data_IF_098913101153
#
_entry.id   IF_098913101153
#
_cell.length_a   1.000
_cell.length_b   1.000
_cell.length_c   1.000
_cell.angle_alpha   90.00
_cell.angle_beta   90.00
_cell.angle_gamma   90.00
#
_symmetry.space_group_name_H-M   'P 1'
#
loop_
_entity.id
_entity.type
_entity.pdbx_description
1 polymer ?
#
# COMPACT_ATOMS: atom_id res chain seq x y z
N UNK A 1 -0.60 4.29 -19.75
CA UNK A 1 -0.05 4.26 -18.40
C UNK A 1 0.55 3.19 -18.16
N UNK A 2 1.68 2.59 -18.08
CA UNK A 2 2.74 1.56 -17.51
C UNK A 2 1.42 0.82 -16.25
N UNK A 3 1.33 -0.61 -16.57
CA UNK A 3 0.58 -0.56 -14.88
C UNK A 3 1.77 -0.75 -13.98
N UNK A 4 1.86 -0.17 -12.95
CA UNK A 4 2.89 -0.54 -12.19
C UNK A 4 3.18 -2.27 -11.20
N UNK A 5 4.62 -2.65 -11.36
CA UNK A 5 4.37 -3.95 -10.63
C UNK A 5 3.37 -4.08 -9.56
N UNK A 6 2.81 -5.35 -9.34
CA UNK A 6 2.10 -5.84 -8.54
C UNK A 6 2.72 -5.68 -6.86
N UNK A 7 1.73 -5.23 -5.82
CA UNK A 7 2.11 -5.48 -4.45
C UNK A 7 3.02 -6.77 -4.14
N UNK A 8 3.94 -6.75 -4.09
CA UNK A 8 4.72 -8.01 -3.65
C UNK A 8 4.12 -8.56 -1.93
N UNK A 9 4.63 -10.02 -1.56
CA UNK A 9 3.83 -10.33 -0.50
C UNK A 9 4.47 -9.61 1.25
N UNK A 10 5.77 -9.23 0.83
CA UNK A 10 6.13 -8.49 2.30
C UNK A 10 5.87 -7.02 1.92
N UNK A 11 5.65 -5.90 0.88
CA UNK A 11 5.04 -5.08 0.57
C UNK A 11 3.20 -4.87 0.70
N UNK A 12 2.46 -6.03 0.89
CA UNK A 12 1.39 -6.35 1.59
C UNK A 12 1.38 -6.53 2.94
N UNK A 13 2.28 -7.11 3.59
CA UNK A 13 2.41 -7.77 4.71
C UNK A 13 2.89 -5.82 5.62
N UNK A 14 3.63 -4.86 5.22
CA UNK A 14 3.70 -3.95 5.64
C UNK A 14 2.72 -2.77 5.65
N UNK A 15 1.44 -3.05 4.30
CA UNK A 15 0.60 -2.45 4.36
C UNK A 15 -0.14 -2.43 5.55
N UNK A 16 -0.20 -3.57 5.60
CA UNK A 16 -1.21 -3.99 6.38
C UNK A 16 -0.47 -3.90 8.17
N UNK A 17 0.18 -3.97 8.73
CA UNK A 17 1.14 -3.71 9.50
C UNK A 17 1.09 -2.32 9.92
N UNK A 18 0.93 -1.38 8.85
CA UNK A 18 1.18 0.30 9.13
C UNK A 18 -0.35 0.64 9.02
N UNK A 19 -1.21 -0.14 8.35
CA UNK A 19 -2.66 0.24 8.79
C UNK A 19 -2.64 -0.03 9.58
N UNK A 20 -2.78 -1.31 10.86
CA UNK A 20 -2.82 -1.64 11.92
C UNK A 20 -2.75 -0.36 13.02
N UNK A 21 -1.71 0.29 12.98
CA UNK A 21 -1.04 1.44 13.67
C UNK A 21 -2.31 2.79 13.46
N UNK A 22 -2.89 2.92 12.35
CA UNK A 22 -3.83 3.85 12.41
C UNK A 22 -3.49 4.93 11.32
N UNK A 23 -2.42 4.35 10.57
CA UNK A 23 -1.69 5.18 9.51
C UNK A 23 -2.72 5.60 8.23
N UNK A 24 -2.48 6.95 7.79
CA UNK A 24 -3.23 6.97 6.85
C UNK A 24 -2.50 6.18 5.20
N UNK A 25 -3.31 6.43 4.21
CA UNK A 25 -2.52 5.56 2.89
C UNK A 25 -1.84 6.56 2.42
N UNK A 26 -0.99 7.91 2.28
CA UNK A 26 -0.92 8.49 1.70
C UNK A 26 0.71 8.11 2.42
N UNK A 27 0.65 8.10 3.80
CA UNK A 27 2.19 7.85 4.79
C UNK A 27 2.70 6.62 4.87
N UNK A 28 1.52 5.47 4.44
CA UNK A 28 1.87 4.41 4.09
C UNK A 28 2.56 4.56 2.92
N UNK A 29 1.60 4.66 1.66
CA UNK A 29 2.51 5.14 0.27
C UNK A 29 3.82 5.94 0.11
N UNK A 30 4.12 6.38 1.07
CA UNK A 30 5.66 7.14 1.14
C UNK A 30 6.60 6.10 1.60
N UNK A 31 6.23 5.70 2.73
CA UNK A 31 6.94 4.92 4.06
C UNK A 31 7.54 3.43 2.71
N UNK A 32 6.51 2.85 1.70
CA UNK A 32 6.73 1.04 1.02
C UNK A 32 7.31 1.84 0.17
N UNK A 33 7.50 3.02 -0.57
CA UNK A 33 7.82 3.93 -2.13
C UNK A 33 7.09 3.31 -3.37
N UNK A 34 5.38 3.03 -3.02
CA UNK A 34 4.42 3.11 -3.71
C UNK A 34 3.17 4.32 -3.77
N UNK A 35 2.58 4.26 -4.69
CA UNK A 35 1.72 5.63 -4.82
C UNK A 35 0.53 5.69 -3.95
N UNK A 36 -0.56 6.31 -3.54
CA UNK A 36 -1.48 6.20 -2.97
C UNK A 36 -2.58 5.28 -3.31
N UNK A 37 -2.44 5.25 -4.76
CA UNK A 37 -3.53 4.51 -5.65
C UNK A 37 -3.41 3.34 -5.42
N UNK A 38 -2.25 2.65 -5.73
CA UNK A 38 -1.57 1.14 -5.17
C UNK A 38 -2.31 1.24 -3.79
N UNK A 39 -2.18 1.85 -2.92
CA UNK A 39 -2.62 1.49 -1.28
C UNK A 39 -3.97 1.40 -1.21
N UNK A 40 -4.88 2.44 -1.76
CA UNK A 40 -5.72 2.38 -1.75
C UNK A 40 -6.48 1.34 -2.21
N UNK A 41 -6.10 0.60 -3.52
CA UNK A 41 -6.48 -0.63 -4.23
C UNK A 41 -6.22 -1.60 -3.56
N UNK A 42 -5.43 -1.96 -2.86
CA UNK A 42 -5.01 -3.16 -1.72
C UNK A 42 -6.09 -3.27 -1.12
N UNK A 43 -6.91 -2.10 0.08
CA UNK A 43 -7.90 -1.99 0.98
C UNK A 43 -9.19 -1.75 0.30
N UNK A 44 -9.14 -1.95 -1.05
CA UNK A 44 -10.51 -1.92 -1.81
C UNK A 44 -11.15 -3.49 -2.08
N UNK A 45 -10.09 -4.41 -2.13
CA UNK A 45 -10.22 -5.83 -2.51
C UNK A 45 -10.26 -6.42 -1.24
N UNK A 46 -10.32 -6.04 0.44
CA UNK A 46 -10.68 -6.93 1.08
C UNK A 46 -12.19 -6.30 1.49
#
# INVERSE_FOLDING_TARGET
MAKGKKLTDQERGEIEALSSTRMISRAIAIKIGRSKTVVNNFFKIE
#
